data_IF_944978306623
#
_entry.id   IF_944978306623
#
_cell.length_a   1.000
_cell.length_b   1.000
_cell.length_c   1.000
_cell.angle_alpha   90.00
_cell.angle_beta   90.00
_cell.angle_gamma   90.00
#
_symmetry.space_group_name_H-M   'P 1'
#
loop_
_entity.id
_entity.type
_entity.pdbx_description
1 polymer ?
#
# COMPACT_ATOMS: atom_id res chain seq x y z
N UNK A 1 30.65 35.96 -34.67
CA UNK A 1 28.83 35.68 -34.88
C UNK A 1 28.31 34.37 -34.62
N UNK A 2 27.43 34.39 -33.81
CA UNK A 2 27.49 33.09 -32.53
C UNK A 2 26.59 32.22 -33.43
N UNK A 3 27.54 30.98 -33.05
CA UNK A 3 26.97 29.39 -33.29
C UNK A 3 26.41 28.87 -32.23
N UNK A 4 24.41 28.71 -32.44
CA UNK A 4 23.98 28.62 -31.80
C UNK A 4 23.91 26.99 -31.44
N UNK A 5 24.34 26.28 -30.32
CA UNK A 5 24.24 24.98 -29.34
C UNK A 5 23.33 24.97 -28.92
N UNK A 6 21.81 24.47 -29.72
CA UNK A 6 20.35 24.35 -29.22
C UNK A 6 20.74 22.62 -28.06
N UNK A 7 20.90 23.39 -26.99
CA UNK A 7 20.70 22.32 -25.49
C UNK A 7 19.42 22.02 -26.00
N UNK A 8 18.46 20.45 -26.45
CA UNK A 8 17.56 19.79 -26.32
C UNK A 8 17.19 19.10 -24.43
N UNK A 9 16.34 19.70 -24.37
CA UNK A 9 15.95 19.61 -22.90
C UNK A 9 14.74 18.25 -22.85
N UNK A 10 16.06 16.88 -22.50
CA UNK A 10 15.17 15.74 -22.48
C UNK A 10 14.01 15.91 -20.88
N UNK A 11 12.92 16.53 -21.08
CA UNK A 11 11.80 16.76 -19.94
C UNK A 11 11.53 15.09 -19.76
N UNK A 12 11.39 14.16 -19.30
CA UNK A 12 11.53 12.73 -18.90
C UNK A 12 10.51 13.08 -18.42
N UNK A 13 8.79 13.50 -18.53
CA UNK A 13 7.46 13.13 -17.79
C UNK A 13 7.63 11.80 -17.36
N UNK A 14 7.65 11.57 -16.15
CA UNK A 14 7.34 10.46 -15.27
C UNK A 14 6.10 10.07 -15.10
N UNK A 15 5.40 9.89 -16.69
CA UNK A 15 4.31 9.19 -16.53
C UNK A 15 4.26 8.00 -15.68
N UNK A 16 3.03 8.24 -14.46
CA UNK A 16 3.08 7.22 -13.60
C UNK A 16 2.17 6.28 -14.90
N UNK A 17 3.07 5.17 -14.40
CA UNK A 17 2.32 4.13 -15.95
C UNK A 17 1.10 2.88 -14.95
N UNK A 18 0.55 2.79 -15.68
CA UNK A 18 -0.60 1.51 -15.38
C UNK A 18 -0.12 0.47 -14.42
N UNK A 19 -0.32 -0.43 -13.86
CA UNK A 19 0.27 -1.48 -13.52
C UNK A 19 0.75 -2.51 -14.47
N UNK A 20 1.83 -2.77 -14.25
CA UNK A 20 2.70 -3.59 -15.08
C UNK A 20 2.73 -5.00 -14.36
N UNK A 21 3.05 -6.21 -15.26
CA UNK A 21 3.03 -7.40 -14.55
C UNK A 21 4.05 -8.18 -15.52
N UNK A 22 5.12 -8.91 -14.37
CA UNK A 22 5.89 -9.45 -15.09
C UNK A 22 6.62 -11.13 -14.05
N UNK A 23 5.97 -12.04 -14.70
CA UNK A 23 6.35 -13.37 -14.51
C UNK A 23 7.73 -13.82 -13.94
N UNK A 24 8.51 -13.77 -12.94
CA UNK A 24 9.77 -14.64 -12.55
C UNK A 24 9.50 -15.51 -12.06
N UNK A 25 9.86 -16.38 -12.77
CA UNK A 25 9.84 -18.03 -12.05
C UNK A 25 7.87 -18.15 -11.21
N UNK A 26 8.43 -18.27 -9.82
CA UNK A 26 7.36 -18.54 -9.03
C UNK A 26 7.01 -17.23 -8.34
N UNK A 27 7.76 -15.83 -8.73
CA UNK A 27 7.37 -14.69 -8.29
C UNK A 27 6.45 -14.03 -9.68
N UNK A 28 5.18 -13.04 -9.10
CA UNK A 28 4.85 -12.30 -9.87
C UNK A 28 5.70 -10.61 -9.70
N UNK A 29 6.01 -10.17 -10.68
CA UNK A 29 6.11 -9.05 -10.24
C UNK A 29 5.11 -7.42 -10.59
N UNK A 30 4.96 -6.88 -9.80
CA UNK A 30 3.72 -6.20 -9.96
C UNK A 30 4.58 -4.48 -10.02
N UNK A 31 4.42 -3.73 -10.68
CA UNK A 31 5.20 -2.56 -10.76
C UNK A 31 4.16 -1.31 -11.08
N UNK A 32 4.51 0.27 -11.08
CA UNK A 32 3.23 1.15 -11.31
C UNK A 32 2.36 1.38 -10.52
N UNK A 33 1.18 1.74 -10.96
CA UNK A 33 -0.11 1.93 -10.31
C UNK A 33 -1.32 1.09 -10.09
N UNK A 34 -1.70 0.75 -9.48
CA UNK A 34 -2.53 -0.64 -9.03
C UNK A 34 -4.22 0.65 -9.15
N UNK A 35 -4.28 0.77 -10.14
CA UNK A 35 -5.69 1.57 -10.90
C UNK A 35 -6.43 0.52 -11.10
N UNK A 36 -6.11 -1.19 -11.02
CA UNK A 36 -7.63 -1.80 -11.01
C UNK A 36 -7.58 -2.02 -12.78
N UNK A 37 -6.54 -1.69 -13.82
CA UNK A 37 -7.21 -2.26 -14.76
C UNK A 37 -6.15 -3.20 -15.55
N UNK A 38 -5.47 -3.69 -14.30
CA UNK A 38 -4.39 -5.16 -14.94
C UNK A 38 -5.33 -6.44 -13.92
N UNK A 39 -6.12 -6.10 -12.86
CA UNK A 39 -6.92 -7.04 -11.83
C UNK A 39 -7.21 -8.34 -12.79
N UNK A 40 -7.72 -8.51 -14.12
CA UNK A 40 -8.17 -9.51 -14.92
C UNK A 40 -6.87 -10.22 -14.27
N UNK A 41 -6.00 -9.93 -15.69
CA UNK A 41 -4.31 -10.98 -16.09
C UNK A 41 -4.00 -10.63 -14.76
N UNK A 42 -3.80 -10.09 -13.32
CA UNK A 42 -3.41 -10.83 -11.96
C UNK A 42 -3.87 -11.83 -11.49
N UNK A 43 -4.86 -11.74 -11.67
CA UNK A 43 -5.82 -13.29 -10.83
C UNK A 43 -5.34 -14.07 -11.78
N UNK A 44 -5.86 -14.01 -13.41
CA UNK A 44 -5.32 -15.22 -14.20
C UNK A 44 -4.02 -15.78 -14.02
N UNK A 45 -2.77 -14.99 -13.52
CA UNK A 45 -1.65 -15.46 -12.69
C UNK A 45 -1.70 -16.26 -11.81
N UNK A 46 -2.20 -15.55 -10.93
CA UNK A 46 -2.60 -15.80 -9.19
C UNK A 46 -3.59 -17.59 -9.76
N UNK A 47 -4.40 -17.73 -10.47
CA UNK A 47 -5.57 -18.75 -10.90
C UNK A 47 -4.39 -19.76 -11.41
N UNK A 48 -3.44 -19.82 -11.90
CA UNK A 48 -2.81 -21.13 -12.59
C UNK A 48 -1.80 -21.65 -11.31
N UNK A 49 -1.67 -21.11 -10.23
CA UNK A 49 -1.21 -21.72 -8.85
C UNK A 49 0.59 -21.50 -8.57
N UNK A 50 1.09 -21.60 -9.66
CA UNK A 50 2.54 -21.10 -9.92
C UNK A 50 3.23 -20.08 -9.30
N UNK A 51 2.42 -19.41 -8.76
CA UNK A 51 2.95 -18.01 -8.17
C UNK A 51 2.95 -18.22 -6.56
N UNK A 52 4.06 -18.41 -5.97
CA UNK A 52 4.23 -18.21 -4.69
C UNK A 52 4.43 -17.11 -3.92
N UNK A 53 4.99 -16.04 -4.87
CA UNK A 53 5.15 -14.18 -3.99
C UNK A 53 4.53 -13.54 -5.04
N UNK A 54 3.78 -12.35 -4.52
CA UNK A 54 4.09 -10.99 -5.38
C UNK A 54 4.69 -10.20 -4.82
N UNK A 55 5.53 -9.79 -5.90
CA UNK A 55 6.50 -8.92 -5.86
C UNK A 55 6.35 -7.20 -6.21
N UNK A 56 5.69 -6.39 -4.98
CA UNK A 56 4.97 -5.24 -5.18
C UNK A 56 6.66 -4.43 -5.70
N UNK A 57 6.79 -3.66 -6.57
CA UNK A 57 8.22 -3.11 -7.02
C UNK A 57 7.60 -1.42 -7.45
N UNK A 58 8.08 -0.80 -6.55
CA UNK A 58 7.89 0.65 -6.92
C UNK A 58 6.36 0.68 -7.04
N UNK A 59 5.53 -0.02 -6.72
CA UNK A 59 4.07 0.23 -6.61
C UNK A 59 3.38 1.18 -6.32
N UNK A 60 2.13 2.14 -6.37
CA UNK A 60 1.45 3.02 -5.80
C UNK A 60 -0.16 3.27 -6.23
N UNK A 61 -0.63 3.66 -5.34
CA UNK A 61 -1.92 4.45 -5.75
C UNK A 61 -3.29 3.59 -6.25
N UNK A 62 -3.71 4.08 -6.96
CA UNK A 62 -5.40 3.45 -6.84
C UNK A 62 -6.58 3.86 -6.11
N UNK A 63 -7.62 3.26 -6.53
CA UNK A 63 -8.66 3.41 -5.29
C UNK A 63 -8.75 2.20 -4.37
N UNK A 64 -10.04 2.78 -3.31
CA UNK A 64 -10.10 1.83 -2.79
C UNK A 64 -10.77 0.15 -3.21
N UNK A 65 -11.13 0.65 -4.49
CA UNK A 65 -11.75 -0.14 -5.05
C UNK A 65 -10.85 -1.31 -5.56
N UNK A 66 -9.85 -0.79 -6.51
CA UNK A 66 -8.36 -1.66 -6.67
C UNK A 66 -7.61 -1.81 -5.58
N UNK A 67 -7.43 -1.86 -4.35
CA UNK A 67 -6.77 -1.90 -3.26
C UNK A 67 -7.89 -3.34 -2.60
N UNK A 68 -9.10 -3.06 -3.03
CA UNK A 68 -9.88 -4.57 -2.32
C UNK A 68 -9.82 -5.90 -3.42
N UNK A 69 -9.60 -5.33 -4.65
CA UNK A 69 -9.42 -6.33 -6.09
C UNK A 69 -8.53 -7.08 -5.37
N UNK A 70 -7.26 -6.19 -5.60
CA UNK A 70 -6.01 -7.01 -5.50
C UNK A 70 -5.73 -7.54 -4.57
N UNK A 71 -6.25 -7.39 -3.04
CA UNK A 71 -6.54 -8.05 -1.83
C UNK A 71 -7.07 -9.20 -1.69
N UNK A 72 -8.16 -9.13 -2.56
CA UNK A 72 -9.23 -10.34 -2.40
C UNK A 72 -8.50 -11.93 -3.07
N UNK A 73 -7.95 -11.13 -4.20
CA UNK A 73 -7.32 -11.94 -5.19
C UNK A 73 -5.74 -12.76 -4.58
N UNK A 74 -4.91 -12.25 -3.99
CA UNK A 74 -3.58 -12.22 -2.92
C UNK A 74 -4.44 -13.35 -2.21
N UNK A 75 -5.68 -12.59 -1.19
CA UNK A 75 -6.03 -13.63 -0.23
C UNK A 75 -6.53 -14.93 -0.80
N UNK A 76 -7.44 -14.96 -1.70
CA UNK A 76 -8.16 -15.80 -2.27
C UNK A 76 -6.58 -17.31 -2.73
N UNK A 77 -5.43 -16.51 -3.22
CA UNK A 77 -4.57 -17.38 -3.90
C UNK A 77 -3.64 -18.14 -2.56
N UNK A 78 -3.72 -17.34 -1.70
CA UNK A 78 -2.65 -17.90 -0.15
C UNK A 78 -1.29 -17.73 -0.67
N UNK A 79 -1.31 -16.64 -1.27
CA UNK A 79 0.39 -16.00 -2.11
C UNK A 79 1.12 -15.45 -0.67
N UNK A 80 2.32 -15.05 -0.34
CA UNK A 80 3.28 -14.43 0.12
C UNK A 80 3.36 -12.95 -0.45
N UNK A 81 3.28 -12.10 -0.02
CA UNK A 81 3.95 -10.58 -0.45
C UNK A 81 5.18 -9.86 -0.21
N UNK A 82 5.81 -9.33 -0.89
CA UNK A 82 7.09 -8.59 -0.62
C UNK A 82 7.21 -7.58 -1.42
N UNK A 83 7.71 -6.51 -0.88
CA UNK A 83 7.96 -5.19 -1.31
C UNK A 83 9.85 -4.47 -1.63
N UNK A 84 9.48 -4.10 -2.90
CA UNK A 84 11.00 -3.65 -3.34
C UNK A 84 10.82 -2.43 -3.86
N UNK A 85 11.64 -1.36 -2.98
CA UNK A 85 11.50 -0.17 -3.49
C UNK A 85 10.12 0.42 -2.24
N UNK A 86 9.30 1.27 -2.95
CA UNK A 86 7.77 2.00 -2.48
C UNK A 86 7.07 1.21 -2.59
N UNK A 87 6.34 1.20 -1.96
CA UNK A 87 4.62 0.13 -1.97
C UNK A 87 3.20 1.62 -1.15
N UNK A 88 2.62 2.51 -1.65
CA UNK A 88 1.59 3.11 -0.93
C UNK A 88 0.22 3.30 -1.86
N UNK A 89 -0.31 3.67 -0.76
CA UNK A 89 -1.69 3.46 -1.10
C UNK A 89 -2.67 2.08 -1.34
N UNK A 90 -3.41 1.85 -2.55
CA UNK A 90 -3.69 0.69 -3.10
C UNK A 90 -2.77 -0.92 -2.71
N UNK A 91 -1.15 -0.15 -3.16
CA UNK A 91 -0.34 -1.15 -2.98
C UNK A 91 0.22 -1.87 -1.73
N UNK A 92 -0.46 -0.86 -0.63
CA UNK A 92 -0.48 -1.30 0.85
C UNK A 92 -0.83 -2.17 1.73
N UNK A 93 -2.22 -2.03 1.16
CA UNK A 93 -3.37 -2.73 1.16
C UNK A 93 -3.13 -4.13 0.43
N UNK A 94 -3.15 -4.71 -0.56
CA UNK A 94 -2.70 -5.55 -1.53
C UNK A 94 -1.51 -5.71 -0.76
N UNK A 95 -0.58 -5.40 -0.16
CA UNK A 95 0.66 -6.38 0.40
C UNK A 95 0.19 -6.77 1.62
N UNK A 96 -0.68 -6.04 2.66
CA UNK A 96 -1.00 -6.77 3.66
C UNK A 96 -2.07 -7.80 3.96
N UNK A 97 -2.67 -8.09 2.38
CA UNK A 97 -3.58 -9.32 1.89
C UNK A 97 -2.61 -10.61 2.17
N UNK A 98 -1.34 -10.66 1.94
CA UNK A 98 0.07 -11.27 1.79
C UNK A 98 -0.28 -12.58 2.57
N UNK A 99 -0.22 -14.11 2.72
CA UNK A 99 -0.52 -14.89 3.97
C UNK A 99 1.32 -14.63 4.59
N UNK A 100 2.27 -13.64 4.04
CA UNK A 100 3.15 -13.54 4.99
C UNK A 100 3.55 -12.44 4.57
N UNK A 101 4.35 -11.42 4.88
CA UNK A 101 4.22 -10.10 4.27
C UNK A 101 5.68 -9.71 4.73
N UNK A 102 6.45 -8.82 3.67
CA UNK A 102 8.00 -9.20 3.87
C UNK A 102 8.79 -7.82 2.75
N UNK A 103 9.42 -7.03 3.38
CA UNK A 103 10.48 -6.17 2.58
C UNK A 103 11.53 -7.22 1.89
N UNK A 104 11.58 -6.96 0.55
CA UNK A 104 12.84 -7.62 -0.30
C UNK A 104 14.02 -7.39 -0.08
N UNK A 105 15.24 -8.47 -0.36
CA UNK A 105 16.62 -8.39 -0.49
C UNK A 105 16.86 -7.54 -0.99
N UNK A 106 18.15 -6.63 -0.73
CA UNK A 106 18.62 -5.97 -1.79
C UNK A 106 19.44 -4.21 -0.84
N UNK A 107 19.89 -3.58 -1.70
CA UNK A 107 20.65 -2.05 -1.26
C UNK A 107 20.02 -1.45 -1.27
N UNK A 108 18.58 -1.17 -1.44
CA UNK A 108 17.54 -0.39 -1.79
C UNK A 108 16.80 -0.32 -0.09
N UNK A 109 16.21 1.10 0.08
CA UNK A 109 15.10 1.52 0.67
C UNK A 109 13.43 1.08 0.64
N UNK A 110 13.50 -0.25 1.33
CA UNK A 110 11.94 -0.38 1.19
C UNK A 110 11.30 0.46 2.24
N UNK A 111 9.85 0.89 1.37
CA UNK A 111 8.65 1.73 2.02
C UNK A 111 7.41 1.14 2.16
N UNK A 112 6.99 0.70 3.22
CA UNK A 112 5.23 1.10 2.95
C UNK A 112 4.08 1.71 3.39
N UNK A 113 3.32 2.64 2.75
CA UNK A 113 2.79 3.93 3.95
C UNK A 113 1.25 3.33 3.99
N UNK A 114 0.64 2.56 4.84
CA UNK A 114 -0.32 2.06 5.32
C UNK A 114 -1.36 3.44 5.17
N UNK A 115 -2.33 3.54 4.75
CA UNK A 115 -3.21 4.98 5.05
C UNK A 115 -3.71 4.77 6.26
N UNK A 116 -4.59 6.15 7.26
CA UNK A 116 -5.27 6.36 8.15
C UNK A 116 -5.59 6.78 8.31
N UNK A 117 -6.99 7.12 9.06
CA UNK A 117 -8.20 8.03 8.54
C UNK A 117 -7.99 9.40 9.86
N UNK A 118 -7.08 8.97 10.61
CA UNK A 118 -6.82 9.94 11.93
C UNK A 118 -5.63 9.12 12.52
N UNK A 119 -4.36 10.14 12.77
CA UNK A 119 -3.21 9.67 13.46
C UNK A 119 -3.45 8.91 14.70
N UNK A 120 -2.93 7.62 14.62
CA UNK A 120 -3.14 6.14 16.11
C UNK A 120 -2.30 6.88 16.77
N UNK A 121 -2.95 6.59 17.82
CA UNK A 121 -2.23 6.08 19.59
C UNK A 121 -1.50 5.04 19.55
N UNK A 122 -0.49 5.53 20.72
CA UNK A 122 0.56 4.06 20.63
C UNK A 122 -0.45 3.00 21.55
N UNK A 123 -1.40 2.93 21.69
CA UNK A 123 -2.02 1.67 22.06
C UNK A 123 -2.77 1.36 20.66
N UNK A 124 -3.33 1.82 19.38
CA UNK A 124 -4.21 1.60 18.43
C UNK A 124 -3.27 0.60 17.33
N UNK A 125 -1.78 1.34 17.58
CA UNK A 125 -0.82 0.94 16.70
C UNK A 125 -0.74 -0.61 17.08
N UNK A 126 -0.20 -0.78 17.93
CA UNK A 126 -0.23 -1.96 18.55
C UNK A 126 -1.38 -3.28 18.44
N UNK A 127 -2.25 -3.14 17.91
CA UNK A 127 -3.40 -4.07 17.44
C UNK A 127 -3.45 -4.07 16.44
N UNK A 128 -3.59 -2.90 15.38
CA UNK A 128 -4.50 -3.02 14.31
C UNK A 128 -4.16 -4.02 13.25
N UNK A 129 -2.66 -4.51 12.74
CA UNK A 129 -2.48 -4.65 11.81
C UNK A 129 -2.47 -6.62 12.54
N UNK A 130 -2.60 -6.74 13.73
CA UNK A 130 -2.07 -8.07 14.18
C UNK A 130 -3.43 -8.73 13.39
N UNK A 131 -3.32 -10.10 12.73
CA UNK A 131 -4.29 -10.80 12.21
C UNK A 131 -5.67 -10.96 12.93
N UNK A 132 -6.59 -10.50 11.89
CA UNK A 132 -7.86 -10.81 12.35
C UNK A 132 -8.56 -10.16 12.18
N UNK A 133 -8.29 -8.86 12.54
CA UNK A 133 -9.09 -7.50 11.87
C UNK A 133 -8.80 -6.89 10.27
N UNK A 134 -7.76 -7.34 10.05
CA UNK A 134 -7.42 -7.22 8.36
C UNK A 134 -8.46 -6.97 7.65
N UNK A 135 -9.80 -8.08 7.77
CA UNK A 135 -10.90 -8.23 7.33
C UNK A 135 -11.46 -6.96 7.20
N UNK A 136 -11.80 -5.71 7.78
CA UNK A 136 -12.50 -4.85 8.16
C UNK A 136 -12.05 -3.43 6.91
N UNK A 137 -10.76 -3.65 6.48
CA UNK A 137 -10.05 -2.64 5.93
C UNK A 137 -10.94 -2.10 4.66
N UNK A 138 -10.91 -2.59 3.60
CA UNK A 138 -11.54 -1.65 2.45
C UNK A 138 -13.05 -0.93 2.89
N UNK A 139 -14.12 -1.02 3.86
CA UNK A 139 -15.23 -0.99 3.98
C UNK A 139 -15.01 0.37 5.11
N UNK A 140 -14.22 0.59 5.75
CA UNK A 140 -13.53 1.32 7.02
C UNK A 140 -13.77 2.81 5.89
N UNK A 141 -13.24 2.96 4.97
CA UNK A 141 -12.71 3.98 3.77
C UNK A 141 -14.09 3.84 3.15
N UNK A 142 -14.58 3.27 3.11
CA UNK A 142 -16.16 3.07 2.04
C UNK A 142 -17.54 3.52 2.78
N UNK A 143 -18.47 4.24 2.58
CA UNK A 143 -19.85 5.13 3.42
C UNK A 143 -20.40 4.03 4.29
N UNK A 144 -19.73 2.42 4.06
CA UNK A 144 -21.18 1.13 4.24
C UNK A 144 -20.79 0.91 5.11
N UNK A 145 -20.26 1.29 6.41
CA UNK A 145 -19.42 0.73 7.74
C UNK A 145 -20.12 0.94 8.78
N UNK A 146 -21.04 1.80 8.55
CA UNK A 146 -21.01 2.87 9.50
C UNK A 146 -22.22 2.46 10.22
N UNK A 147 -23.42 2.04 9.75
CA UNK A 147 -24.53 1.61 10.03
C UNK A 147 -24.93 -0.03 10.38
N UNK A 148 -24.12 -0.71 10.71
CA UNK A 148 -24.25 -1.83 11.69
C UNK A 148 -24.09 -2.00 13.49
N UNK A 149 -24.60 -1.08 13.93
CA UNK A 149 -25.10 -1.27 14.88
C UNK A 149 -26.65 -0.07 15.79
N UNK A 150 -27.49 -1.23 15.96
CA UNK A 150 -28.79 -1.00 16.63
C UNK A 150 -30.03 -0.46 16.31
N UNK A 151 -30.67 -1.01 16.04
CA UNK A 151 -32.20 -0.46 16.22
C UNK A 151 -33.06 0.28 15.59
N UNK A 152 -34.57 0.76 15.30
CA UNK A 152 -34.98 0.29 14.26
C UNK A 152 -35.35 2.07 13.57
N UNK A 153 -35.84 2.31 12.78
CA UNK A 153 -36.75 3.07 11.69
C UNK A 153 -36.74 4.34 12.14
N UNK A 154 -36.92 5.35 11.32
CA UNK A 154 -37.14 6.42 10.75
C UNK A 154 -36.52 7.26 9.58
N UNK A 155 -37.33 7.71 8.53
CA UNK A 155 -37.67 9.01 8.00
C UNK A 155 -36.02 8.71 6.99
N UNK A 156 -35.93 8.70 5.83
CA UNK A 156 -35.82 9.22 4.33
C UNK A 156 -35.35 10.34 4.91
N UNK A 157 -34.18 11.05 4.87
CA UNK A 157 -33.71 12.07 4.28
C UNK A 157 -31.93 11.74 2.99
N UNK A 158 -32.42 11.68 1.98
CA UNK A 158 -31.63 11.92 0.63
C UNK A 158 -30.05 12.19 1.60
N UNK A 159 -29.42 11.01 1.46
CA UNK A 159 -27.79 10.79 1.35
C UNK A 159 -27.38 11.76 0.59
N UNK A 160 -26.91 12.86 0.43
CA UNK A 160 -25.71 13.33 -0.60
C UNK A 160 -24.57 12.21 -0.52
N UNK A 161 -23.83 12.11 -1.94
CA UNK A 161 -22.80 10.94 -1.87
C UNK A 161 -21.63 11.56 -0.89
N UNK A 162 -21.80 10.22 -0.26
CA UNK A 162 -21.27 10.10 0.87
C UNK A 162 -19.33 10.06 0.52
N UNK A 163 -18.93 10.80 1.26
CA UNK A 163 -17.87 11.82 0.93
C UNK A 163 -16.40 10.65 0.92
N UNK A 164 -15.64 10.20 0.08
CA UNK A 164 -14.77 9.20 0.10
C UNK A 164 -13.81 9.50 0.58
N UNK A 165 -13.52 8.46 2.14
CA UNK A 165 -12.25 8.77 3.18
C UNK A 165 -10.80 8.38 3.13
N UNK A 166 -10.68 8.18 1.32
CA UNK A 166 -9.44 7.28 0.97
C UNK A 166 -8.33 8.80 0.76
N UNK A 167 -7.58 8.71 1.87
CA UNK A 167 -6.62 9.31 1.65
C UNK A 167 -5.17 8.73 1.37
N UNK A 168 -4.20 8.46 0.46
CA UNK A 168 -3.28 7.99 0.30
C UNK A 168 -1.97 8.52 0.63
N UNK A 169 -1.96 9.60 1.32
CA UNK A 169 -0.52 10.62 1.53
C UNK A 169 -0.41 10.34 2.95
N UNK A 170 -1.85 10.14 3.73
CA UNK A 170 -2.07 9.85 4.75
C UNK A 170 -2.11 8.75 5.95
N UNK A 171 -1.08 8.25 6.36
CA UNK A 171 -0.41 7.05 6.88
C UNK A 171 0.40 6.83 7.90
N UNK A 172 0.95 5.83 8.13
CA UNK A 172 1.92 5.52 9.03
C UNK A 172 2.56 4.59 8.07
N UNK A 173 3.72 5.24 7.62
CA UNK A 173 4.95 4.77 7.02
C UNK A 173 5.88 4.19 7.67
N UNK A 174 6.27 2.84 6.94
CA UNK A 174 7.07 1.78 7.76
C UNK A 174 8.04 1.68 6.74
N UNK A 175 9.37 1.76 7.06
CA UNK A 175 10.75 1.99 5.94
C UNK A 175 11.92 0.84 6.80
N UNK A 176 12.50 0.44 5.84
CA UNK A 176 13.70 -0.08 6.28
C UNK A 176 15.14 -0.31 4.93
N UNK A 177 15.94 0.72 6.11
CA UNK A 177 17.41 1.17 5.65
C UNK A 177 18.56 -0.35 5.70
N UNK A 178 18.84 -0.59 4.26
CA UNK A 178 19.89 -1.41 4.47
C UNK A 178 21.39 -0.79 4.94
N UNK A 179 22.12 -1.58 5.64
CA UNK A 179 23.00 -0.86 6.59
C UNK A 179 24.18 -1.87 6.39
N UNK A 180 25.84 -1.46 6.68
CA UNK A 180 26.37 -2.70 7.15
C UNK A 180 26.32 -3.89 7.95
N UNK A 181 26.03 -3.51 8.93
CA UNK A 181 24.91 -4.59 10.00
C UNK A 181 23.68 -4.91 10.53
N UNK A 182 22.84 -4.98 8.81
CA UNK A 182 21.83 -5.63 8.70
C UNK A 182 20.87 -3.94 8.58
N UNK A 183 19.40 -4.26 8.72
CA UNK A 183 18.45 -3.64 8.24
C UNK A 183 18.27 -2.76 9.30
N UNK A 184 17.51 -1.06 9.53
CA UNK A 184 17.42 -0.26 10.45
C UNK A 184 15.79 -0.01 9.82
N UNK A 185 15.12 -0.58 10.59
CA UNK A 185 13.60 -0.34 10.87
C UNK A 185 13.21 0.93 11.40
N UNK A 186 12.53 1.94 10.68
CA UNK A 186 11.87 3.12 10.78
C UNK A 186 10.13 3.46 10.77
N UNK A 187 9.80 4.09 11.51
CA UNK A 187 8.08 4.21 11.57
C UNK A 187 8.31 6.01 11.62
N UNK A 188 7.36 6.31 10.47
CA UNK A 188 6.59 7.30 10.56
C UNK A 188 5.04 7.73 10.35
N UNK A 189 4.45 8.84 11.10
CA UNK A 189 3.62 9.21 11.10
C UNK A 189 3.66 10.59 9.87
N UNK A 190 2.64 10.35 9.01
CA UNK A 190 2.49 11.04 7.79
C UNK A 190 1.56 11.64 7.76
N UNK A 191 0.69 12.98 8.41
CA UNK A 191 -0.22 13.61 8.33
C UNK A 191 -0.72 14.16 6.67
N UNK A 192 0.11 14.00 5.57
CA UNK A 192 -0.54 14.15 4.07
C UNK A 192 0.00 15.60 3.64
N UNK A 193 0.16 16.36 4.52
CA UNK A 193 0.94 17.78 4.71
C UNK A 193 2.24 17.75 3.60
N UNK A 194 3.14 16.42 3.83
CA UNK A 194 4.55 16.72 3.40
C UNK A 194 4.45 16.13 2.00
N UNK A 195 2.90 15.43 1.40
CA UNK A 195 3.26 15.70 0.01
C UNK A 195 4.18 14.10 -0.06
N UNK A 196 5.17 13.56 -0.95
CA UNK A 196 6.07 12.73 -1.31
C UNK A 196 7.15 13.14 -0.49
N UNK A 197 7.71 13.78 0.36
CA UNK A 197 8.84 14.36 0.60
C UNK A 197 8.65 13.34 2.57
N UNK A 198 8.73 12.31 2.58
CA UNK A 198 8.53 11.41 3.49
C UNK A 198 9.70 11.63 4.82
N UNK A 199 10.69 13.09 4.63
CA UNK A 199 11.73 13.15 5.56
C UNK A 199 10.95 14.17 6.42
N UNK A 200 9.75 14.73 5.92
CA UNK A 200 9.22 15.44 7.01
C UNK A 200 7.89 14.92 8.18
N UNK A 201 7.88 13.34 7.42
CA UNK A 201 6.99 12.71 8.67
C UNK A 201 7.81 12.35 10.43
N UNK A 202 6.43 12.73 10.89
CA UNK A 202 7.11 12.58 12.41
C UNK A 202 7.61 10.83 12.87
N UNK A 203 8.80 10.52 13.40
CA UNK A 203 8.99 9.62 13.79
C UNK A 203 8.33 8.72 15.25
N UNK A 204 7.77 8.01 14.88
CA UNK A 204 7.17 7.38 16.28
C UNK A 204 8.48 5.87 16.92
N UNK A 205 8.40 6.35 18.13
CA UNK A 205 9.56 5.58 19.08
C UNK A 205 9.33 4.21 19.50
N UNK A 206 7.68 3.94 19.30
CA UNK A 206 7.45 2.40 19.69
C UNK A 206 7.09 1.76 18.95
N UNK A 207 7.16 1.46 17.31
CA UNK A 207 6.35 1.49 16.10
C UNK A 207 7.28 0.40 15.41
N UNK A 208 7.48 -0.61 16.09
CA UNK A 208 8.18 -2.18 15.58
C UNK A 208 7.26 -2.45 14.27
N UNK A 209 8.04 -2.38 12.93
CA UNK A 209 6.67 -3.12 12.01
C UNK A 209 6.78 -4.47 11.98
N UNK A 210 7.03 -5.35 13.19
CA UNK A 210 6.96 -7.13 13.37
C UNK A 210 6.12 -6.91 14.45
N UNK A 211 6.40 -6.19 15.48
CA UNK A 211 5.51 -6.45 16.70
C UNK A 211 4.02 -5.74 15.96
N UNK A 212 3.96 -4.80 15.01
CA UNK A 212 2.99 -3.99 14.57
C UNK A 212 2.26 -5.16 13.88
N UNK A 213 2.47 -6.42 13.28
CA UNK A 213 2.28 -7.39 12.24
C UNK A 213 1.72 -6.41 10.85
N UNK A 214 2.60 -5.38 10.76
CA UNK A 214 3.21 -5.42 9.58
C UNK A 214 3.85 -5.71 8.62
N UNK A 215 4.75 -6.26 9.05
CA UNK A 215 6.30 -7.77 8.41
C UNK A 215 5.82 -8.83 9.30
N UNK A 216 5.74 -10.05 9.00
CA UNK A 216 5.89 -11.39 8.95
C UNK A 216 7.52 -11.68 9.46
N UNK A 217 7.89 -12.33 10.84
CA UNK A 217 9.24 -12.85 10.91
C UNK A 217 9.34 -14.11 9.89
#
# INVERSE_FOLDING_TARGET
MPSFFGWALFCACLACSAAELELQGSRLVVSGMLDGTAIKTFTEHLGKGTVRTVVFEDSFGGTAEAAGAFADAIRASGVETEIRGQCMAACAYAFLAGKTHRFGDGFQVNGVLLPVAARPTASELAVRWRTGETRKTPTEFSPAAVTASTGPATTEVSAGPAKDNWQPDHGVLFTASPTLFGRIYNTFYCDGTQGRDFSKCERLSDADPFKLGVLTP
#
